data_IF_690444037833
#
_entry.id   IF_690444037833
#
_cell.length_a   1.000
_cell.length_b   1.000
_cell.length_c   1.000
_cell.angle_alpha   90.00
_cell.angle_beta   90.00
_cell.angle_gamma   90.00
#
_symmetry.space_group_name_H-M   'P 1'
#
loop_
_entity.id
_entity.type
_entity.pdbx_description
1 polymer ?
#
# COMPACT_ATOMS: atom_id res chain seq x y z
N UNK A 1 17.60 -19.73 6.31
CA UNK A 1 15.77 -19.02 6.89
C UNK A 1 16.15 -17.89 5.99
N UNK A 2 14.77 -17.45 4.78
CA UNK A 2 14.30 -16.50 4.18
C UNK A 2 14.62 -15.35 4.98
N UNK A 3 15.23 -14.30 4.51
CA UNK A 3 15.30 -12.72 5.11
C UNK A 3 13.25 -12.73 5.47
N UNK A 4 12.86 -11.87 6.65
CA UNK A 4 11.58 -11.05 6.23
C UNK A 4 11.41 -10.25 5.98
N UNK A 5 10.25 -10.44 4.94
CA UNK A 5 9.40 -10.06 4.01
C UNK A 5 8.20 -8.70 4.37
N UNK A 6 8.15 -7.71 3.92
CA UNK A 6 7.21 -6.59 4.14
C UNK A 6 6.27 -6.51 2.86
N UNK A 7 5.00 -6.98 2.59
CA UNK A 7 4.05 -6.69 1.67
C UNK A 7 3.98 -5.70 1.05
N UNK A 8 4.39 -5.52 0.08
CA UNK A 8 3.43 -4.15 -0.31
C UNK A 8 2.51 -4.21 -1.63
N UNK A 9 0.98 -4.88 -1.25
CA UNK A 9 -0.04 -5.52 -2.01
C UNK A 9 -0.76 -3.58 -2.74
N UNK A 10 -0.89 -3.47 -3.78
CA UNK A 10 -1.34 -2.54 -4.57
C UNK A 10 -2.90 -3.06 -5.71
N UNK A 11 -3.39 -2.18 -5.82
CA UNK A 11 -4.20 -2.03 -7.22
C UNK A 11 -3.64 -0.43 -7.80
N UNK A 12 -3.64 -0.63 -9.16
CA UNK A 12 -3.16 0.34 -10.00
C UNK A 12 -3.62 0.37 -11.68
N UNK A 13 -4.31 1.06 -11.86
CA UNK A 13 -5.15 1.26 -13.13
C UNK A 13 -4.10 1.83 -14.10
N UNK A 14 -3.74 3.00 -13.54
CA UNK A 14 -3.06 3.81 -14.96
C UNK A 14 -1.33 4.08 -14.72
N UNK A 15 -0.84 2.88 -13.80
CA UNK A 15 0.30 2.65 -13.26
C UNK A 15 1.06 4.16 -12.02
N UNK A 16 0.05 5.09 -11.67
CA UNK A 16 1.02 5.84 -10.52
C UNK A 16 0.76 4.99 -9.10
N UNK A 17 -0.58 4.39 -8.98
CA UNK A 17 -0.07 3.19 -7.95
C UNK A 17 0.94 2.26 -7.43
N UNK A 18 1.04 1.66 -8.55
CA UNK A 18 2.59 0.90 -9.15
C UNK A 18 3.82 1.75 -8.51
N UNK A 19 4.13 2.84 -9.19
CA UNK A 19 4.77 3.76 -8.96
C UNK A 19 4.87 3.48 -7.63
N UNK A 20 4.31 4.26 -6.85
CA UNK A 20 4.45 4.61 -5.41
C UNK A 20 4.59 3.17 -5.13
N UNK A 21 4.18 2.22 -4.92
CA UNK A 21 4.42 0.53 -4.56
C UNK A 21 5.61 0.33 -5.07
N UNK A 22 6.34 0.52 -5.96
CA UNK A 22 7.76 0.52 -6.49
C UNK A 22 8.72 1.43 -5.26
N UNK A 23 8.56 2.79 -4.94
CA UNK A 23 9.20 3.59 -4.25
C UNK A 23 9.15 3.51 -2.90
N UNK A 24 8.33 2.88 -2.20
CA UNK A 24 7.72 2.56 -0.92
C UNK A 24 8.95 0.72 -0.80
N UNK A 25 9.19 0.09 -1.69
CA UNK A 25 9.72 -0.75 -1.93
C UNK A 25 11.06 -0.52 -1.93
N UNK A 26 11.94 0.34 -2.87
CA UNK A 26 12.85 0.93 -2.32
C UNK A 26 13.15 1.27 -0.91
N UNK A 27 11.97 1.73 -0.30
CA UNK A 27 12.31 2.55 1.25
C UNK A 27 12.67 1.24 2.16
N UNK A 28 11.60 0.02 1.71
CA UNK A 28 11.93 -1.06 2.45
C UNK A 28 12.90 -1.55 2.64
N UNK A 29 13.59 -1.35 1.75
CA UNK A 29 14.90 -2.60 0.85
C UNK A 29 16.07 -1.59 1.22
N UNK A 30 16.29 -0.39 1.17
CA UNK A 30 16.77 0.72 2.10
C UNK A 30 17.41 -0.04 3.93
N UNK A 31 16.65 -0.82 4.22
CA UNK A 31 16.71 -1.37 5.68
C UNK A 31 17.41 -2.47 5.67
N UNK A 32 18.52 -2.68 6.03
CA UNK A 32 18.95 -4.53 6.26
C UNK A 32 18.07 -5.33 7.02
N UNK A 33 18.11 -6.56 6.29
CA UNK A 33 17.61 -7.51 7.49
C UNK A 33 15.96 -7.70 7.16
N UNK A 34 15.37 -6.74 5.96
CA UNK A 34 14.25 -7.21 5.65
C UNK A 34 13.97 -6.95 4.17
N UNK A 35 12.94 -7.53 3.63
CA UNK A 35 13.06 -7.40 2.19
C UNK A 35 11.33 -6.46 1.34
N UNK A 36 11.30 -6.16 0.44
CA UNK A 36 9.58 -6.04 -0.30
C UNK A 36 9.27 -7.09 -0.65
N UNK A 37 8.15 -7.46 -0.83
CA UNK A 37 6.94 -8.76 -1.32
C UNK A 37 6.39 -7.56 -2.38
N UNK A 38 6.47 -7.51 -3.65
CA UNK A 38 5.37 -6.44 -4.44
C UNK A 38 4.08 -7.67 -5.17
N UNK A 39 3.03 -7.04 -4.46
CA UNK A 39 1.91 -7.65 -5.36
C UNK A 39 1.00 -7.06 -5.29
N UNK A 40 -0.14 -7.48 -6.58
CA UNK A 40 -0.90 -6.33 -7.34
C UNK A 40 -2.30 -7.49 -6.81
N UNK A 41 -3.83 -7.05 -6.97
CA UNK A 41 -4.72 -7.95 -7.27
C UNK A 41 -5.55 -7.36 -8.58
N UNK A 42 -5.71 -8.53 -9.12
CA UNK A 42 -6.76 -8.15 -10.55
C UNK A 42 -7.81 -7.39 -10.81
N UNK A 43 -7.96 -7.10 -12.07
CA UNK A 43 -9.64 -6.48 -12.03
C UNK A 43 -10.99 -7.01 -11.67
N UNK A 44 -11.85 -6.53 -10.97
CA UNK A 44 -13.01 -7.27 -11.17
C UNK A 44 -14.05 -7.10 -12.19
N UNK A 45 -14.52 -7.61 -12.71
CA UNK A 45 -15.38 -7.75 -13.82
C UNK A 45 -17.05 -7.86 -13.12
N UNK A 46 -17.93 -7.21 -14.20
CA UNK A 46 -19.78 -6.83 -14.23
C UNK A 46 -19.91 -8.46 -14.23
N UNK A 47 -19.39 -9.26 -14.95
CA UNK A 47 -19.56 -10.43 -15.11
C UNK A 47 -18.87 -11.77 -14.23
N UNK A 48 -19.27 -12.69 -13.55
CA UNK A 48 -18.67 -13.28 -13.09
C UNK A 48 -18.00 -14.85 -13.94
N UNK A 49 -16.89 -14.14 -14.77
CA UNK A 49 -15.92 -14.69 -15.43
C UNK A 49 -15.05 -14.26 -15.50
N UNK A 50 -13.55 -14.89 -15.11
CA UNK A 50 -12.38 -15.05 -15.31
C UNK A 50 -11.93 -13.93 -16.72
N UNK A 51 -11.47 -12.58 -16.12
CA UNK A 51 -11.74 -11.46 -17.30
C UNK A 51 -9.81 -11.50 -17.41
N UNK A 52 -9.04 -11.28 -16.58
CA UNK A 52 -7.91 -11.22 -16.23
C UNK A 52 -6.95 -12.78 -16.78
N UNK A 53 -5.74 -12.94 -16.91
CA UNK A 53 -4.87 -13.83 -17.34
C UNK A 53 -4.94 -14.28 -15.58
N UNK A 54 -4.36 -15.68 -15.89
CA UNK A 54 -3.96 -16.07 -14.06
C UNK A 54 -2.34 -15.21 -13.73
N UNK A 55 -1.54 -15.37 -14.80
CA UNK A 55 -0.72 -14.22 -14.26
C UNK A 55 -0.66 -12.76 -14.90
N UNK A 56 -0.25 -11.64 -14.44
CA UNK A 56 -0.40 -10.56 -14.82
C UNK A 56 0.49 -10.55 -16.20
N UNK A 57 0.34 -9.23 -17.36
CA UNK A 57 1.05 -9.58 -18.55
C UNK A 57 2.74 -8.51 -17.81
N UNK A 58 2.31 -7.60 -17.04
CA UNK A 58 3.38 -6.41 -17.02
C UNK A 58 2.81 -6.21 -15.00
N UNK A 59 3.95 -5.54 -14.56
CA UNK A 59 4.16 -5.83 -13.03
C UNK A 59 4.11 -7.07 -11.98
N UNK A 60 4.25 -6.61 -10.49
CA UNK A 60 4.51 -7.64 -9.84
C UNK A 60 2.71 -9.14 -10.09
N UNK A 61 3.37 -9.98 -9.75
CA UNK A 61 2.61 -11.42 -9.42
C UNK A 61 1.40 -11.04 -8.58
N UNK A 62 0.10 -11.75 -9.24
CA UNK A 62 -1.11 -11.40 -8.21
C UNK A 62 -0.62 -12.00 -6.66
N UNK A 63 -1.52 -11.30 -5.84
CA UNK A 63 -1.46 -11.59 -4.38
C UNK A 63 -2.37 -12.79 -3.76
N UNK A 64 -1.56 -13.49 -3.27
CA UNK A 64 -2.15 -14.61 -2.50
C UNK A 64 -2.68 -14.24 -1.15
N UNK A 65 -3.78 -15.23 -0.17
CA UNK A 65 -3.26 -15.19 1.17
C UNK A 65 -2.58 -15.35 1.79
N UNK A 66 -1.15 -16.63 1.08
CA UNK A 66 -0.36 -16.77 2.28
C UNK A 66 0.66 -15.73 2.28
N UNK A 67 0.18 -14.56 1.44
CA UNK A 67 1.40 -13.60 1.26
C UNK A 67 1.49 -12.69 2.98
N UNK A 68 -0.38 -13.00 3.15
CA UNK A 68 -0.85 -12.05 3.96
C UNK A 68 -0.01 -12.86 5.68
N UNK A 69 0.37 -14.08 5.47
CA UNK A 69 0.48 -14.83 6.41
C UNK A 69 2.05 -14.59 6.75
N UNK A 70 2.36 -14.92 5.77
CA UNK A 70 3.73 -14.69 5.71
C UNK A 70 4.83 -13.55 5.82
N UNK A 71 4.05 -12.58 5.45
CA UNK A 71 4.89 -10.88 5.54
C UNK A 71 4.67 -11.05 7.34
N UNK A 72 5.78 -9.71 7.49
CA UNK A 72 5.81 -8.97 8.91
C UNK A 72 5.61 -7.28 8.73
N UNK A 73 4.87 -7.49 7.88
CA UNK A 73 4.44 -5.79 7.92
C UNK A 73 3.74 -5.59 6.53
N UNK A 74 3.05 -4.80 6.13
CA UNK A 74 1.70 -4.39 4.86
C UNK A 74 1.78 -2.94 4.46
N UNK A 75 1.79 -2.72 3.50
CA UNK A 75 1.89 -1.55 2.92
C UNK A 75 0.64 -1.85 1.44
N UNK A 76 -0.46 -1.01 2.28
CA UNK A 76 -1.96 -1.45 1.31
C UNK A 76 -1.51 -0.11 0.50
N UNK A 77 -1.95 -0.03 -0.91
CA UNK A 77 -2.31 1.00 -1.86
C UNK A 77 -3.67 0.57 -2.92
N UNK A 78 -4.39 1.50 -3.28
CA UNK A 78 -5.13 1.62 -4.37
C UNK A 78 -5.47 3.23 -4.69
N UNK A 79 -5.76 3.25 -5.80
CA UNK A 79 -6.31 4.37 -6.67
C UNK A 79 -7.54 4.93 -5.45
N UNK A 80 -7.59 6.29 -5.35
CA UNK A 80 -8.99 6.66 -5.10
C UNK A 80 -10.62 5.77 -6.03
N UNK A 81 -11.64 5.68 -5.37
CA UNK A 81 -12.86 5.46 -5.82
C UNK A 81 -13.99 6.45 -4.85
N UNK A 82 -14.10 7.30 -5.28
CA UNK A 82 -14.84 8.15 -4.72
C UNK A 82 -14.95 8.65 -2.89
N UNK A 83 -13.82 8.35 -2.44
CA UNK A 83 -12.87 8.62 -1.33
C UNK A 83 -12.70 7.08 -0.71
N UNK A 84 -13.03 6.37 -1.49
CA UNK A 84 -12.14 5.16 -0.77
C UNK A 84 -11.86 3.87 -1.76
N UNK A 85 -10.98 2.74 -1.21
CA UNK A 85 -10.37 1.89 -2.12
C UNK A 85 -10.87 1.83 -3.58
N UNK A 86 -10.56 1.06 -4.64
CA UNK A 86 -11.15 0.56 -5.63
C UNK A 86 -11.70 -0.95 -5.45
N UNK A 87 -12.88 -0.98 -6.18
CA UNK A 87 -13.42 -2.59 -5.85
C UNK A 87 -11.99 -3.74 -6.07
N UNK A 88 -11.49 -3.87 -6.52
CA UNK A 88 -10.19 -4.88 -6.69
C UNK A 88 -9.88 -4.98 -5.79
N UNK A 89 -9.48 -4.04 -5.00
CA UNK A 89 -8.56 -4.67 -3.58
C UNK A 89 -9.62 -4.52 -2.48
N UNK A 90 -10.54 -3.89 -2.53
CA UNK A 90 -11.71 -4.32 -1.58
C UNK A 90 -12.13 -5.83 -1.11
N UNK A 91 -12.60 -6.44 -2.99
CA UNK A 91 -12.50 -7.46 -3.25
C UNK A 91 -11.59 -9.02 -2.60
N UNK A 92 -10.37 -8.71 -2.74
CA UNK A 92 -9.46 -9.11 -2.10
C UNK A 92 -9.33 -9.26 -0.43
N UNK A 93 -9.34 -7.83 -0.30
CA UNK A 93 -9.53 -8.08 1.39
C UNK A 93 -10.76 -8.52 1.75
N UNK A 94 -11.89 -8.80 1.03
CA UNK A 94 -13.09 -9.87 1.62
C UNK A 94 -12.91 -10.93 1.80
N UNK A 95 -11.97 -11.57 0.75
CA UNK A 95 -11.61 -12.59 0.82
C UNK A 95 -10.76 -13.58 2.05
N UNK A 96 -10.32 -12.07 3.17
CA UNK A 96 -9.18 -12.60 3.91
C UNK A 96 -10.13 -12.88 5.20
N UNK A 97 -11.48 -13.40 4.96
CA UNK A 97 -11.94 -14.06 6.74
C UNK A 97 -10.89 -15.28 7.16
N UNK A 98 -10.60 -16.36 6.65
CA UNK A 98 -9.41 -16.89 7.07
C UNK A 98 -8.41 -16.46 8.00
N UNK A 99 -7.63 -15.27 7.40
CA UNK A 99 -6.36 -14.97 8.10
C UNK A 99 -6.58 -13.97 8.90
N UNK A 100 -8.16 -13.61 9.01
CA UNK A 100 -8.56 -12.67 10.22
C UNK A 100 -8.53 -13.81 11.55
N UNK A 101 -9.61 -14.63 11.53
CA UNK A 101 -9.72 -15.74 12.01
C UNK A 101 -8.54 -15.98 12.43
N UNK A 102 -7.92 -16.53 12.01
CA UNK A 102 -6.02 -16.79 12.12
C UNK A 102 -5.46 -15.88 13.44
N UNK A 103 -5.59 -14.70 13.03
CA UNK A 103 -4.91 -13.43 13.47
C UNK A 103 -3.52 -13.31 12.59
N UNK A 104 -4.00 -13.76 11.63
CA UNK A 104 -1.93 -13.82 10.79
C UNK A 104 -1.96 -11.84 10.70
N UNK A 105 -2.61 -11.30 10.61
CA UNK A 105 -2.13 -10.02 10.64
C UNK A 105 -2.19 -8.78 12.13
N UNK A 106 -2.04 -9.83 13.04
CA UNK A 106 -2.70 -9.28 14.63
C UNK A 106 -1.13 -8.80 14.78
N UNK A 107 -0.89 -7.64 15.21
CA UNK A 107 0.45 -6.66 15.70
C UNK A 107 1.40 -6.23 14.80
N UNK A 108 1.27 -6.68 13.37
CA UNK A 108 1.75 -6.55 12.38
C UNK A 108 1.64 -5.09 12.15
N UNK A 109 2.82 -4.13 11.56
CA UNK A 109 2.50 -2.52 11.24
C UNK A 109 2.04 -2.55 10.03
N UNK A 110 1.54 -2.12 10.08
CA UNK A 110 0.80 -1.05 8.20
C UNK A 110 0.81 0.18 8.15
N UNK A 111 0.85 0.59 6.76
CA UNK A 111 0.97 1.61 5.99
C UNK A 111 0.11 1.57 4.82
N UNK A 112 -0.65 2.87 4.54
CA UNK A 112 -1.71 2.91 3.34
C UNK A 112 -1.20 4.06 2.48
N UNK A 113 -1.31 3.42 1.48
CA UNK A 113 -0.81 5.06 -0.03
C UNK A 113 -2.08 4.71 -1.05
N UNK A 114 -2.06 6.21 -1.78
CA UNK A 114 -3.47 6.05 -2.58
C UNK A 114 -2.94 7.48 -3.90
N UNK A 115 -3.44 7.24 -5.25
CA UNK A 115 -3.52 8.30 -6.02
C UNK A 115 -4.56 8.67 -5.90
N UNK A 116 -4.79 9.64 -6.25
CA UNK A 116 -5.86 10.60 -6.96
C UNK A 116 -6.15 12.06 -8.39
N UNK A 117 -7.00 11.86 -8.90
CA UNK A 117 -7.02 12.47 -9.95
C UNK A 117 -7.09 14.45 -9.90
N UNK A 118 -7.38 14.25 -8.06
CA UNK A 118 -7.43 16.64 -7.95
C UNK A 118 -7.28 16.04 -6.59
N UNK A 119 -6.54 17.24 -6.11
CA UNK A 119 -6.12 17.83 -5.05
C UNK A 119 -6.99 17.56 -3.74
N UNK A 120 -8.53 17.82 -3.86
CA UNK A 120 -9.11 17.27 -2.65
C UNK A 120 -10.03 16.27 -3.25
N UNK A 121 -9.76 15.61 -4.24
CA UNK A 121 -10.55 14.63 -4.44
C UNK A 121 -10.59 12.94 -3.96
N UNK A 122 -10.10 12.96 -2.37
CA UNK A 122 -10.37 11.97 -1.69
C UNK A 122 -8.68 11.34 -0.96
N UNK A 123 -7.59 11.98 -1.07
CA UNK A 123 -5.96 11.67 -1.04
C UNK A 123 -6.43 11.43 0.76
N UNK A 124 -6.86 12.14 2.13
CA UNK A 124 -7.14 11.58 3.00
C UNK A 124 -7.67 10.61 3.09
N UNK A 125 -9.48 10.52 2.85
CA UNK A 125 -10.17 9.97 3.12
C UNK A 125 -10.60 8.70 2.91
N UNK A 126 -9.68 8.17 1.31
CA UNK A 126 -8.79 7.37 0.68
C UNK A 126 -7.92 6.65 1.46
N UNK A 127 -7.25 6.93 2.28
CA UNK A 127 -6.17 6.64 3.29
C UNK A 127 -6.66 6.03 4.28
N UNK A 128 -7.49 6.98 4.80
CA UNK A 128 -8.46 6.83 6.46
C UNK A 128 -9.43 5.32 5.92
N UNK A 129 -9.75 5.69 5.20
CA UNK A 129 -10.93 4.21 4.80
C UNK A 129 -10.23 2.83 4.62
N UNK A 130 -8.97 2.72 4.29
CA UNK A 130 -8.34 1.65 3.76
C UNK A 130 -7.51 1.31 5.44
N UNK A 131 -7.43 2.34 6.23
CA UNK A 131 -6.55 1.98 7.28
C UNK A 131 -7.59 0.75 8.33
N UNK A 132 -9.18 1.13 7.94
CA UNK A 132 -10.57 0.73 8.94
C UNK A 132 -10.09 -0.97 9.16
N UNK A 133 -10.49 -1.99 7.45
CA UNK A 133 -10.47 -3.09 7.35
C UNK A 133 -8.66 -3.67 7.80
N UNK A 134 -7.96 -2.83 8.12
CA UNK A 134 -6.39 -3.07 8.56
C UNK A 134 -6.17 -3.03 10.14
N UNK A 135 -7.20 -2.46 10.46
CA UNK A 135 -7.55 -1.93 11.91
C UNK A 135 -7.98 -3.29 12.50
N UNK A 136 -9.37 -3.74 11.72
CA UNK A 136 -10.19 -4.99 11.75
C UNK A 136 -9.17 -6.41 12.39
N UNK A 137 -8.08 -6.22 11.08
CA UNK A 137 -7.20 -7.56 11.23
C UNK A 137 -6.03 -7.50 12.66
N UNK A 138 -5.82 -6.51 13.27
CA UNK A 138 -5.26 -6.41 14.66
C UNK A 138 -4.01 -5.32 14.18
N UNK A 139 -4.06 -5.31 13.07
CA UNK A 139 -2.60 -4.57 12.74
C UNK A 139 -2.31 -3.27 13.14
N UNK A 140 -1.29 -2.67 13.26
CA UNK A 140 -0.59 -0.85 13.95
C UNK A 140 -0.29 -0.25 12.67
N UNK A 141 -1.16 0.93 12.76
CA UNK A 141 -0.61 2.20 11.84
C UNK A 141 0.43 2.41 11.75
N UNK A 142 1.17 2.71 10.46
CA UNK A 142 2.10 3.62 10.61
C UNK A 142 2.27 4.94 9.38
N UNK A 143 1.88 6.00 10.21
CA UNK A 143 2.02 7.19 8.90
C UNK A 143 3.36 8.13 8.98
N UNK A 144 2.92 9.10 8.16
CA UNK A 144 4.37 9.84 8.03
C UNK A 144 4.46 10.85 8.86
N UNK A 145 5.79 10.98 9.94
CA UNK A 145 6.31 12.19 10.49
C UNK A 145 6.28 13.43 10.15
N UNK A 146 5.79 14.40 10.61
CA UNK A 146 6.01 16.02 10.16
C UNK A 146 7.89 16.19 10.38
N UNK A 147 8.20 15.43 10.23
CA UNK A 147 10.09 15.51 10.57
C UNK A 147 10.23 15.34 9.35
N UNK A 148 9.51 14.65 7.95
CA UNK A 148 9.90 14.80 6.39
C UNK A 148 9.22 16.14 6.16
N UNK A 149 10.54 17.01 6.17
CA UNK A 149 9.48 18.31 5.65
C UNK A 149 8.78 18.71 4.73
N UNK A 150 8.98 17.80 3.32
CA UNK A 150 7.76 17.63 2.18
C UNK A 150 6.48 17.96 2.69
N UNK A 151 5.97 17.34 3.90
CA UNK A 151 4.62 17.27 4.10
C UNK A 151 4.60 18.74 4.42
N UNK A 152 5.57 19.49 4.61
CA UNK A 152 4.60 21.32 5.03
C UNK A 152 5.14 21.93 3.82
N UNK A 153 5.84 21.38 2.56
CA UNK A 153 5.85 21.98 1.38
C UNK A 153 5.24 22.20 0.22
N UNK A 154 4.81 20.34 -0.18
CA UNK A 154 3.95 19.39 -0.81
C UNK A 154 3.21 20.51 -1.46
N UNK A 155 3.11 20.71 -2.74
CA UNK A 155 1.58 21.26 -3.96
C UNK A 155 0.86 20.67 -4.52
N UNK A 156 1.84 19.36 -4.25
CA UNK A 156 0.23 17.92 -4.92
C UNK A 156 0.21 16.81 -4.08
N UNK A 157 0.87 15.88 -4.23
CA UNK A 157 0.37 14.97 -3.40
C UNK A 157 0.99 14.69 -2.06
N UNK A 158 1.02 13.41 -0.74
CA UNK A 158 1.71 13.71 0.81
C UNK A 158 1.05 14.07 1.86
N UNK A 159 0.38 12.85 2.51
CA UNK A 159 -0.45 13.65 4.01
C UNK A 159 0.35 12.72 5.29
N UNK A 160 0.41 13.13 6.37
CA UNK A 160 0.74 12.27 7.66
C UNK A 160 0.37 10.88 7.89
N UNK A 161 -1.11 10.19 6.76
CA UNK A 161 -1.71 9.68 6.96
C UNK A 161 -1.38 8.55 6.19
N UNK A 162 -0.31 9.10 4.85
CA UNK A 162 0.32 8.05 4.28
C UNK A 162 0.89 8.70 2.79
N UNK A 163 1.23 8.23 2.01
CA UNK A 163 1.46 8.65 0.58
C UNK A 163 0.92 8.74 -0.21
N UNK A 164 0.11 9.78 -1.18
CA UNK A 164 -0.34 10.09 -1.96
C UNK A 164 0.08 10.96 -3.38
N UNK A 165 -0.68 10.35 -4.45
CA UNK A 165 0.01 10.95 -5.74
C UNK A 165 -1.24 11.70 -6.30
N UNK A 166 -1.18 12.94 -7.21
CA UNK A 166 -1.64 13.73 -7.53
C UNK A 166 -1.41 13.34 -8.97
N UNK A 167 -2.41 12.42 -9.40
CA UNK A 167 -2.05 11.94 -10.90
C UNK A 167 -2.93 12.86 -12.19
N UNK A 168 -3.32 13.72 -11.58
CA UNK A 168 -4.71 14.47 -12.26
C UNK A 168 -5.55 13.62 -13.57
N UNK A 169 -6.19 14.26 -13.82
CA UNK A 169 -7.78 13.99 -14.56
C UNK A 169 -7.67 12.72 -15.16
N UNK A 170 -6.81 12.98 -16.07
CA UNK A 170 -6.67 12.21 -17.42
C UNK A 170 -4.94 10.92 -16.89
N UNK A 171 -4.40 10.96 -15.58
CA UNK A 171 -3.35 9.89 -15.03
C UNK A 171 -2.15 10.57 -15.55
N UNK A 172 -1.68 11.67 -15.96
CA UNK A 172 -0.95 12.45 -16.96
C UNK A 172 0.44 12.81 -15.91
N UNK A 173 0.00 13.06 -15.09
CA UNK A 173 1.13 13.83 -14.02
C UNK A 173 2.15 13.01 -13.07
N UNK A 174 3.70 12.61 -13.44
CA UNK A 174 4.70 11.84 -13.36
C UNK A 174 4.34 12.34 -11.60
N UNK A 175 4.78 11.23 -10.70
CA UNK A 175 5.36 11.37 -9.60
C UNK A 175 6.06 12.10 -9.19
N UNK A 176 5.86 13.78 -8.22
CA UNK A 176 6.91 14.56 -7.85
C UNK A 176 8.03 14.44 -7.35
N UNK A 177 9.15 14.92 -7.32
CA UNK A 177 9.99 14.59 -6.48
C UNK A 177 10.05 14.69 -4.84
N UNK A 178 8.65 15.36 -4.34
CA UNK A 178 8.21 15.40 -2.89
C UNK A 178 7.91 14.08 -2.69
N UNK A 179 6.89 13.53 -3.40
CA UNK A 179 5.84 12.45 -3.34
C UNK A 179 6.76 11.05 -3.06
N UNK A 180 8.08 11.47 -4.24
CA UNK A 180 8.81 10.01 -4.38
C UNK A 180 9.38 10.13 -3.24
N UNK A 181 10.19 11.06 -2.47
CA UNK A 181 10.70 11.06 -1.08
C UNK A 181 9.78 10.55 0.14
N UNK A 182 8.70 11.08 0.29
CA UNK A 182 7.92 10.63 1.04
C UNK A 182 7.19 9.24 0.58
N UNK A 183 7.22 8.59 -0.27
CA UNK A 183 7.13 7.44 -0.47
C UNK A 183 8.22 6.13 -0.10
N UNK A 184 9.47 6.84 -0.24
CA UNK A 184 10.86 6.10 0.09
C UNK A 184 11.04 6.35 1.51
N UNK A 185 10.56 7.56 2.51
CA UNK A 185 10.41 7.58 3.60
C UNK A 185 9.36 6.84 4.29
N UNK A 186 8.12 6.14 4.41
CA UNK A 186 7.17 5.57 4.51
C UNK A 186 7.44 4.27 4.32
N UNK A 187 8.58 3.77 3.30
CA UNK A 187 8.37 2.43 3.16
C UNK A 187 9.90 2.26 4.36
N UNK A 188 10.76 3.15 4.47
CA UNK A 188 11.89 2.90 5.33
C UNK A 188 11.45 2.79 6.82
N UNK A 189 9.92 3.79 7.25
CA UNK A 189 9.83 3.87 8.65
C UNK A 189 8.62 2.72 8.77
N UNK A 190 8.33 1.65 7.48
CA UNK A 190 7.35 0.78 8.04
C UNK A 190 8.66 -0.63 8.19
N UNK A 191 9.47 -0.37 7.82
CA UNK A 191 10.48 -1.28 7.83
C UNK A 191 11.35 -1.27 9.01
N UNK A 192 11.73 -0.39 9.15
CA UNK A 192 12.21 -0.32 11.04
C UNK A 192 11.00 -0.59 12.28
N UNK A 193 10.11 -0.09 11.83
CA UNK A 193 9.11 -0.33 12.96
C UNK A 193 8.90 -1.99 12.70
N UNK A 194 8.66 -2.90 11.63
CA UNK A 194 8.33 -4.27 11.40
C UNK A 194 9.68 -4.71 12.20
N UNK A 195 10.77 -4.43 11.70
CA UNK A 195 12.16 -4.97 12.56
C UNK A 195 11.89 -4.71 14.25
N UNK A 196 11.37 -3.89 14.56
CA UNK A 196 11.14 -3.63 15.78
C UNK A 196 10.31 -4.61 16.49
N UNK A 197 9.22 -4.45 16.05
CA UNK A 197 8.24 -5.01 16.70
C UNK A 197 8.51 -7.09 16.47
N UNK A 198 8.88 -7.44 15.16
CA UNK A 198 9.62 -8.44 15.40
C UNK A 198 10.76 -8.83 16.42
N UNK A 199 11.18 -8.36 16.78
CA UNK A 199 12.74 -8.59 17.74
C UNK A 199 12.46 -8.60 18.98
N UNK A 200 10.76 -7.90 19.38
CA UNK A 200 10.00 -8.00 20.83
C UNK A 200 9.19 -9.26 21.06
N UNK A 201 9.18 -10.10 20.16
CA UNK A 201 8.49 -11.42 20.34
C UNK A 201 9.38 -12.82 20.14
#
# INVERSE_FOLDING_TARGET
MSSPEILVLYYSRYGATQELARLIGEGIESVAGVGARLRTVPAVSAVCEATEPAVPKDGAPYAEYSDLEECIGLALGSPTRFGNMAAPMKYFLDGSSAQWLSGALQGKPACVFTSTGSLHGGQETTLLSMMIPLLHHGMVMVGLPYSNPELMSTTTGGTPYGVSHLAHADGSAPISPEEARLAIAQGKRLAEVALRLKAGK
#
